data_IF_905242043782
#
_entry.id   IF_905242043782
#
_cell.length_a   1.000
_cell.length_b   1.000
_cell.length_c   1.000
_cell.angle_alpha   90.00
_cell.angle_beta   90.00
_cell.angle_gamma   90.00
#
_symmetry.space_group_name_H-M   'P 1'
#
loop_
_entity.id
_entity.type
_entity.pdbx_description
1 polymer ?
#
# COMPACT_ATOMS: atom_id res chain seq x y z
N UNK A 1 10.16 -23.60 -37.58
CA UNK A 1 9.99 -24.40 -36.79
C UNK A 1 10.17 -24.15 -35.49
N UNK A 2 9.65 -22.99 -34.99
CA UNK A 2 9.47 -22.36 -33.62
C UNK A 2 8.46 -22.60 -33.02
N UNK A 3 7.68 -23.25 -32.39
CA UNK A 3 6.40 -23.36 -31.77
C UNK A 3 6.91 -23.09 -30.19
N UNK A 4 6.63 -21.86 -29.79
CA UNK A 4 6.81 -21.83 -28.42
C UNK A 4 5.60 -21.82 -27.82
N UNK A 5 5.94 -22.51 -26.73
CA UNK A 5 4.48 -23.33 -25.83
C UNK A 5 3.87 -22.86 -24.89
N UNK A 6 2.75 -22.35 -24.82
CA UNK A 6 2.06 -22.02 -23.76
C UNK A 6 2.49 -22.22 -22.41
N UNK A 7 2.47 -20.69 -21.86
CA UNK A 7 2.62 -21.07 -20.21
C UNK A 7 1.54 -21.28 -19.78
N UNK A 8 1.37 -22.89 -19.31
CA UNK A 8 0.43 -23.27 -18.42
C UNK A 8 0.64 -22.38 -16.86
N UNK A 9 -0.56 -22.10 -16.63
CA UNK A 9 -0.81 -20.83 -15.35
C UNK A 9 -1.49 -22.10 -14.53
N UNK A 10 -0.54 -22.15 -13.42
CA UNK A 10 -0.88 -23.74 -12.73
C UNK A 10 -1.71 -22.61 -11.56
N UNK A 11 -3.10 -22.52 -11.26
CA UNK A 11 -3.81 -22.21 -10.43
C UNK A 11 -3.95 -23.05 -9.19
N UNK A 12 -3.19 -22.97 -7.83
CA UNK A 12 -3.48 -23.70 -6.66
C UNK A 12 -4.62 -23.36 -6.18
N UNK A 13 -5.83 -24.96 -5.98
CA UNK A 13 -7.07 -24.67 -5.82
C UNK A 13 -7.04 -24.09 -4.28
N UNK A 14 -7.73 -22.50 -3.58
CA UNK A 14 -7.71 -22.24 -2.47
C UNK A 14 -8.83 -22.98 -1.86
N UNK A 15 -8.72 -23.57 -1.25
CA UNK A 15 -10.17 -23.93 0.00
C UNK A 15 -11.07 -22.88 0.50
N UNK A 16 -12.37 -23.70 0.11
CA UNK A 16 -13.74 -22.91 -0.04
C UNK A 16 -14.01 -22.08 1.67
N UNK A 17 -13.11 -21.18 2.22
CA UNK A 17 -14.19 -20.41 3.21
C UNK A 17 -14.91 -19.30 2.74
N UNK A 18 -16.23 -19.55 2.75
CA UNK A 18 -17.21 -18.25 2.86
C UNK A 18 -16.61 -16.82 2.80
N UNK A 19 -16.60 -15.97 1.62
CA UNK A 19 -16.85 -15.00 1.71
C UNK A 19 -17.19 -13.90 2.34
N UNK A 20 -16.67 -13.18 3.06
CA UNK A 20 -17.11 -12.40 4.22
C UNK A 20 -16.59 -11.00 2.82
N UNK A 21 -17.72 -10.65 2.50
CA UNK A 21 -17.68 -9.24 1.63
C UNK A 21 -17.14 -7.67 2.63
N UNK A 22 -15.84 -7.93 2.94
CA UNK A 22 -15.54 -6.77 3.08
C UNK A 22 -15.37 -6.43 1.51
N UNK A 23 -16.18 -4.89 1.66
CA UNK A 23 -16.22 -3.52 0.83
C UNK A 23 -14.80 -3.92 0.39
N UNK A 24 -14.60 -4.19 -0.91
CA UNK A 24 -13.34 -4.09 -1.48
C UNK A 24 -13.00 -2.75 -2.33
N UNK A 25 -12.46 -1.85 -0.86
CA UNK A 25 -12.08 -0.22 -1.67
C UNK A 25 -10.92 -1.09 -2.57
N UNK A 26 -11.06 -0.35 -3.65
CA UNK A 26 -9.96 -0.49 -4.35
C UNK A 26 -8.75 0.25 -4.06
N UNK A 27 -7.89 -0.74 -4.17
CA UNK A 27 -6.44 0.15 -3.35
C UNK A 27 -5.53 0.65 -4.88
N UNK A 28 -6.46 2.01 -4.86
CA UNK A 28 -6.07 3.09 -5.78
C UNK A 28 -4.60 3.68 -4.93
N UNK A 29 -3.54 3.80 -6.00
CA UNK A 29 -2.42 4.41 -5.14
C UNK A 29 -2.73 5.69 -4.83
N UNK A 30 -2.92 6.51 -3.58
CA UNK A 30 -2.94 7.90 -3.29
C UNK A 30 -1.32 8.43 -3.64
N UNK A 31 -1.84 9.50 -4.55
CA UNK A 31 -0.58 10.55 -5.00
C UNK A 31 -0.74 11.73 -3.83
N UNK A 32 0.50 11.54 -3.06
CA UNK A 32 0.74 12.93 -2.04
C UNK A 32 0.67 14.40 -2.57
N UNK A 33 0.48 15.30 -2.05
CA UNK A 33 0.57 16.43 -2.52
C UNK A 33 2.05 17.06 -2.23
N UNK A 34 3.27 18.12 -2.70
CA UNK A 34 4.55 18.06 -2.49
C UNK A 34 4.50 18.48 -0.97
N UNK A 35 4.06 19.34 -0.51
CA UNK A 35 3.92 19.37 1.11
C UNK A 35 3.84 18.50 1.34
N UNK A 36 2.79 17.79 1.58
CA UNK A 36 2.79 16.21 2.18
C UNK A 36 3.28 15.23 2.65
N UNK A 37 5.11 15.44 0.85
CA UNK A 37 6.01 14.36 0.62
C UNK A 37 7.49 15.31 1.97
N UNK A 38 7.50 16.74 1.92
CA UNK A 38 8.48 17.78 1.98
C UNK A 38 8.11 17.59 3.79
N UNK A 39 7.08 17.44 4.40
CA UNK A 39 6.63 17.19 5.65
C UNK A 39 7.35 16.25 6.16
N UNK A 40 7.18 14.49 5.48
CA UNK A 40 7.20 13.30 5.79
C UNK A 40 8.89 13.37 5.64
N UNK A 41 9.47 13.66 4.72
CA UNK A 41 10.74 14.09 4.78
C UNK A 41 11.79 14.58 6.05
N UNK A 42 11.04 15.91 6.27
CA UNK A 42 11.62 16.78 7.54
C UNK A 42 11.53 15.95 9.05
N UNK A 43 10.44 15.21 8.55
CA UNK A 43 10.33 14.27 10.35
C UNK A 43 11.38 12.88 9.95
N UNK A 44 11.46 12.19 8.63
CA UNK A 44 12.64 11.83 8.71
C UNK A 44 14.19 11.80 8.56
N UNK A 45 14.45 13.30 8.72
CA UNK A 45 15.26 13.90 8.24
C UNK A 45 15.80 13.87 10.20
N UNK A 46 14.70 14.43 10.75
CA UNK A 46 15.12 14.66 12.29
C UNK A 46 15.41 13.25 13.24
N UNK A 47 14.18 12.22 12.46
CA UNK A 47 13.98 11.20 13.38
C UNK A 47 13.80 9.94 11.89
N UNK A 48 14.86 8.78 11.57
CA UNK A 48 15.03 7.97 10.62
C UNK A 48 13.54 7.07 11.38
N UNK A 49 13.26 6.49 12.37
CA UNK A 49 12.09 5.64 12.91
C UNK A 49 11.40 6.31 13.87
N UNK A 50 10.21 6.77 13.56
CA UNK A 50 9.27 8.07 14.45
C UNK A 50 8.19 7.30 15.16
N UNK A 51 8.02 7.63 16.28
CA UNK A 51 6.77 6.55 17.00
C UNK A 51 5.92 6.23 16.38
N UNK A 52 4.65 5.53 16.80
CA UNK A 52 3.22 5.63 16.38
C UNK A 52 2.59 6.69 16.65
N UNK A 53 2.75 7.40 17.60
CA UNK A 53 2.07 9.01 18.08
C UNK A 53 2.94 10.15 16.87
N UNK A 54 4.07 10.13 17.02
CA UNK A 54 4.55 10.88 15.92
C UNK A 54 4.07 10.79 14.43
N UNK A 55 3.98 9.64 14.35
CA UNK A 55 3.36 9.19 12.97
C UNK A 55 1.68 9.62 12.55
N UNK A 56 1.27 9.42 13.58
CA UNK A 56 -0.17 9.85 13.62
C UNK A 56 -0.34 11.50 13.97
N UNK A 57 0.22 11.86 14.79
CA UNK A 57 0.56 13.56 14.62
C UNK A 57 0.61 14.06 13.77
N UNK A 58 1.64 13.77 12.65
CA UNK A 58 2.43 14.41 11.12
C UNK A 58 0.66 14.14 10.12
N UNK A 59 0.20 12.41 10.32
CA UNK A 59 -1.58 12.34 9.95
C UNK A 59 -2.32 13.48 9.91
N UNK A 60 -2.40 13.72 11.40
CA UNK A 60 -3.99 14.74 11.43
C UNK A 60 -3.63 16.29 10.74
N UNK A 61 -1.80 16.79 10.73
CA UNK A 61 -2.03 17.60 10.30
C UNK A 61 -2.00 17.54 8.67
N UNK A 62 -1.38 16.91 8.34
CA UNK A 62 -1.78 16.41 6.79
C UNK A 62 -2.94 16.42 5.80
N UNK A 63 -3.68 15.85 6.62
CA UNK A 63 -5.18 15.46 6.71
C UNK A 63 -4.97 14.05 5.70
N UNK A 64 -4.20 13.14 6.59
CA UNK A 64 -3.93 11.84 5.53
C UNK A 64 -4.57 10.66 6.32
#
# INVERSE_FOLDING_TARGET
MLSTSSLMSRTLAASSSKPTHTPQIPLTRRRLQPEQIQALQTLYELKSHPSKEERAALARELNL
#
